data_IF_278290874116
#
_entry.id   IF_278290874116
#
_cell.length_a   1.000
_cell.length_b   1.000
_cell.length_c   1.000
_cell.angle_alpha   90.00
_cell.angle_beta   90.00
_cell.angle_gamma   90.00
#
_symmetry.space_group_name_H-M   'P 1'
#
loop_
_entity.id
_entity.type
_entity.pdbx_description
1 polymer ?
#
# COMPACT_ATOMS: atom_id res chain seq x y z
N UNK A 1 9.76 12.79 3.35
CA UNK A 1 8.72 12.19 3.25
C UNK A 1 9.03 12.05 1.69
N UNK A 2 8.09 10.61 1.41
CA UNK A 2 8.69 9.94 0.35
C UNK A 2 7.93 10.84 -1.47
N UNK A 3 9.20 10.73 -2.03
CA UNK A 3 8.86 11.78 -3.51
C UNK A 3 9.23 11.11 -4.37
N UNK A 4 8.09 11.61 -5.97
CA UNK A 4 8.29 10.71 -7.04
C UNK A 4 9.73 11.16 -7.73
N UNK A 5 10.54 12.24 -6.83
CA UNK A 5 11.71 12.42 -7.85
C UNK A 5 12.97 12.09 -6.90
N UNK A 6 12.46 11.46 -5.42
CA UNK A 6 13.65 10.89 -4.95
C UNK A 6 13.31 9.64 -4.09
N UNK A 7 13.91 8.69 -4.78
CA UNK A 7 13.37 6.95 -4.29
C UNK A 7 14.24 6.49 -3.06
N UNK A 8 15.02 7.40 -3.02
CA UNK A 8 15.92 7.14 -1.40
C UNK A 8 15.15 6.26 -0.11
N UNK A 9 14.12 6.93 -0.14
CA UNK A 9 13.34 6.69 0.69
C UNK A 9 12.14 5.59 0.98
N UNK A 10 12.40 5.03 -0.14
CA UNK A 10 11.60 3.57 -0.27
C UNK A 10 12.48 2.59 0.66
N UNK A 11 11.80 1.49 1.51
CA UNK A 11 12.12 0.14 1.76
C UNK A 11 12.32 -0.46 1.03
N UNK A 12 13.85 -1.15 0.88
CA UNK A 12 13.48 -2.35 0.22
C UNK A 12 12.52 -3.59 0.34
N UNK A 13 11.78 -3.97 -0.74
CA UNK A 13 11.24 -5.28 -1.13
C UNK A 13 11.08 -5.96 0.00
N UNK A 14 12.44 -6.54 1.19
CA UNK A 14 12.27 -7.41 1.72
C UNK A 14 11.69 -7.29 3.22
N UNK A 15 11.94 -5.73 3.47
CA UNK A 15 11.46 -5.20 4.57
C UNK A 15 9.84 -4.83 4.50
N UNK A 16 9.55 -4.20 3.13
CA UNK A 16 8.04 -4.52 2.93
C UNK A 16 7.34 -5.21 3.06
N UNK A 17 7.78 -6.35 2.49
CA UNK A 17 7.07 -7.94 2.94
C UNK A 17 6.97 -8.37 4.16
N UNK A 18 8.23 -8.36 4.94
CA UNK A 18 8.38 -8.66 6.30
C UNK A 18 7.29 -7.61 7.12
N UNK A 19 7.36 -6.21 7.22
CA UNK A 19 6.39 -5.36 7.40
C UNK A 19 4.95 -5.84 7.20
N UNK A 20 4.69 -6.15 5.88
CA UNK A 20 3.25 -6.26 5.75
C UNK A 20 3.01 -7.54 6.13
N UNK A 21 3.70 -9.12 6.12
CA UNK A 21 3.40 -10.00 6.67
C UNK A 21 3.41 -9.83 8.22
N UNK A 22 4.13 -9.06 9.11
CA UNK A 22 3.69 -8.77 10.50
C UNK A 22 2.41 -8.38 10.94
N UNK A 23 2.08 -7.03 10.21
CA UNK A 23 1.15 -6.58 11.05
C UNK A 23 -0.33 -7.71 10.43
N UNK A 24 -0.45 -8.41 9.24
CA UNK A 24 -1.50 -9.27 9.05
C UNK A 24 -1.15 -10.32 10.09
N UNK A 25 -0.32 -10.90 10.79
CA UNK A 25 -0.53 -11.75 11.63
C UNK A 25 -1.09 -11.32 12.56
N UNK A 26 -0.27 -9.78 13.37
CA UNK A 26 -1.36 -9.21 14.12
C UNK A 26 -2.96 -9.33 13.97
N UNK A 27 -3.37 -8.63 13.20
CA UNK A 27 -4.62 -8.61 12.99
C UNK A 27 -5.01 -9.85 13.00
N UNK A 28 -4.43 -10.83 12.39
CA UNK A 28 -5.04 -12.63 12.46
C UNK A 28 -5.12 -12.76 14.27
N UNK A 29 -3.78 -12.29 14.50
CA UNK A 29 -4.27 -12.85 16.31
C UNK A 29 -5.35 -12.12 17.28
N UNK A 30 -5.79 -10.98 16.73
CA UNK A 30 -6.47 -9.98 17.46
C UNK A 30 -7.89 -10.46 17.03
N UNK A 31 -8.16 -10.84 15.18
CA UNK A 31 -9.66 -11.10 15.23
C UNK A 31 -9.16 -12.02 14.46
N UNK A 32 -9.50 -13.42 14.90
CA UNK A 32 -10.07 -14.57 14.52
C UNK A 32 -10.96 -14.74 13.56
N UNK A 33 -11.73 -14.19 13.06
CA UNK A 33 -12.70 -14.25 11.87
C UNK A 33 -11.95 -13.75 10.96
N UNK A 34 -11.71 -14.34 9.60
CA UNK A 34 -11.34 -13.94 8.43
C UNK A 34 -12.07 -12.98 8.14
N UNK A 35 -13.21 -13.12 8.09
CA UNK A 35 -14.13 -12.18 7.24
C UNK A 35 -13.95 -10.48 7.93
N UNK A 36 -13.79 -10.57 9.04
CA UNK A 36 -13.53 -9.02 9.91
C UNK A 36 -11.76 -8.53 9.87
N UNK A 37 -10.91 -9.27 9.43
CA UNK A 37 -9.87 -8.82 9.36
C UNK A 37 -9.32 -8.09 8.15
N UNK A 38 -8.63 -6.87 9.14
CA UNK A 38 -8.15 -5.34 8.08
C UNK A 38 -7.24 -5.99 7.18
N UNK A 39 -6.08 -6.69 7.73
CA UNK A 39 -4.90 -6.81 7.03
C UNK A 39 -4.88 -8.45 6.39
N UNK A 40 -4.34 -8.60 5.33
CA UNK A 40 -4.35 -9.89 5.01
C UNK A 40 -3.42 -10.55 4.22
N UNK A 41 -2.39 -11.77 4.39
CA UNK A 41 -0.91 -11.78 4.00
C UNK A 41 -0.91 -13.61 3.26
N UNK A 42 -0.85 -13.66 1.74
CA UNK A 42 -0.64 -14.69 1.13
C UNK A 42 0.60 -15.25 0.83
N UNK A 43 1.13 -15.77 1.61
CA UNK A 43 2.30 -16.91 0.89
C UNK A 43 2.69 -17.94 -0.13
N UNK A 44 1.42 -18.18 -0.39
CA UNK A 44 1.02 -18.87 -1.64
C UNK A 44 0.51 -18.32 -2.85
N UNK A 45 0.24 -17.18 -3.40
CA UNK A 45 -0.65 -16.40 -3.72
C UNK A 45 -0.54 -16.90 -5.39
N UNK A 46 0.74 -17.35 -5.78
CA UNK A 46 1.20 -17.82 -6.57
C UNK A 46 2.14 -18.24 -7.12
N UNK A 47 3.30 -19.09 -7.93
CA UNK A 47 4.26 -19.46 -7.82
C UNK A 47 5.53 -18.40 -7.75
N UNK A 48 6.22 -18.46 -6.83
CA UNK A 48 7.19 -17.54 -6.10
C UNK A 48 6.53 -16.20 -5.81
N UNK A 49 4.89 -16.28 -5.56
CA UNK A 49 4.49 -15.15 -5.56
C UNK A 49 3.49 -14.88 -3.72
N UNK A 50 3.75 -13.41 -3.26
CA UNK A 50 3.17 -13.41 -2.24
C UNK A 50 2.63 -12.13 -2.45
N UNK A 51 0.88 -12.93 -1.98
CA UNK A 51 -0.02 -11.16 -1.95
C UNK A 51 0.09 -10.75 -0.07
N UNK A 52 -0.19 -9.24 -0.02
CA UNK A 52 -0.57 -8.15 0.88
C UNK A 52 -1.61 -7.73 0.60
N UNK A 53 -2.91 -7.40 1.71
CA UNK A 53 -3.94 -6.84 1.34
C UNK A 53 -4.20 -5.63 2.62
N UNK A 54 -4.68 -4.83 2.57
CA UNK A 54 -5.57 -3.97 3.53
C UNK A 54 -7.11 -3.80 2.85
N UNK A 55 -8.17 -4.23 3.34
CA UNK A 55 -9.62 -3.42 3.37
C UNK A 55 -10.22 -2.63 4.47
N UNK A 56 -10.22 -1.74 4.76
CA UNK A 56 -11.07 -0.88 5.73
C UNK A 56 -13.19 -1.44 5.92
N UNK A 57 -13.21 -1.84 5.02
CA UNK A 57 -14.88 -2.52 5.03
C UNK A 57 -15.53 -0.96 4.62
N UNK A 58 -14.76 0.06 4.15
CA UNK A 58 -15.59 1.36 3.65
C UNK A 58 -15.27 2.04 2.28
N UNK A 59 -14.34 0.67 1.40
CA UNK A 59 -13.67 1.42 0.08
C UNK A 59 -12.48 1.25 0.20
N UNK A 60 -11.63 1.22 1.52
CA UNK A 60 -10.13 2.06 1.25
C UNK A 60 -9.25 0.81 0.79
N UNK A 61 -8.46 0.67 0.75
CA UNK A 61 -7.64 -0.61 0.41
C UNK A 61 -6.70 -0.24 -0.43
N UNK A 62 -5.62 -1.49 -0.16
CA UNK A 62 -4.39 -1.66 -0.81
C UNK A 62 -3.86 -3.35 -1.64
N UNK A 63 -3.47 -3.28 -2.79
CA UNK A 63 -2.68 -4.37 -2.95
C UNK A 63 -1.54 -4.72 -2.89
N UNK A 64 -0.57 -5.71 -2.67
CA UNK A 64 1.28 -5.46 -2.79
C UNK A 64 1.08 -6.80 -3.42
N UNK A 65 1.59 -6.98 -4.62
CA UNK A 65 2.01 -8.32 -5.29
C UNK A 65 3.64 -7.97 -4.99
N UNK A 66 4.38 -9.43 -4.58
CA UNK A 66 5.89 -9.38 -4.65
C UNK A 66 5.99 -10.49 -5.08
N UNK A 67 7.13 -10.80 -5.97
CA UNK A 67 7.64 -11.48 -7.11
C UNK A 67 9.17 -11.48 -6.82
N UNK A 68 10.28 -12.30 -7.79
CA UNK A 68 11.71 -12.16 -7.60
C UNK A 68 11.73 -11.30 -8.57
N UNK A 69 10.95 -10.44 -9.56
CA UNK A 69 10.99 -9.07 -9.86
C UNK A 69 11.10 -7.61 -9.58
N UNK A 70 10.39 -7.74 -7.98
CA UNK A 70 10.30 -7.20 -7.00
C UNK A 70 8.73 -7.17 -6.87
N UNK A 71 8.10 -5.74 -6.24
CA UNK A 71 6.77 -5.71 -5.66
C UNK A 71 6.10 -4.37 -6.39
N UNK A 72 4.92 -5.17 -6.94
CA UNK A 72 3.57 -4.06 -7.25
C UNK A 72 2.97 -3.20 -6.12
N UNK A 73 2.46 -1.69 -5.69
CA UNK A 73 1.22 -1.76 -4.86
C UNK A 73 0.18 -1.32 -5.56
N UNK A 74 -0.90 -1.33 -5.47
CA UNK A 74 -2.22 -0.63 -6.02
C UNK A 74 -3.21 -0.32 -4.63
N UNK A 75 -3.07 1.04 -4.64
CA UNK A 75 -3.70 1.61 -3.68
C UNK A 75 -5.54 1.94 -4.01
N UNK A 76 -6.65 1.97 -3.80
CA UNK A 76 -7.60 2.48 -3.29
C UNK A 76 -8.05 3.62 -2.40
N UNK A 77 -7.61 5.01 -2.46
CA UNK A 77 -8.12 6.02 -1.92
C UNK A 77 -9.08 6.65 -1.90
N UNK A 78 -10.53 5.98 -1.37
CA UNK A 78 -11.48 6.31 -1.44
C UNK A 78 -12.16 7.78 -0.98
N UNK A 79 -11.50 7.23 0.07
CA UNK A 79 -12.11 8.97 0.82
C UNK A 79 -11.08 10.05 0.55
N UNK A 80 -10.19 10.48 -0.39
CA UNK A 80 -9.19 11.39 -0.26
C UNK A 80 -9.48 12.20 -1.52
N UNK A 81 -9.44 13.83 -0.54
CA UNK A 81 -10.01 14.90 -1.42
C UNK A 81 -8.84 14.87 -2.21
N UNK A 82 -8.80 14.63 -3.74
CA UNK A 82 -8.05 15.15 -4.60
C UNK A 82 -7.54 16.67 -4.34
N UNK A 83 -6.82 17.28 -4.01
CA UNK A 83 -6.36 18.47 -4.03
C UNK A 83 -6.54 18.96 -5.75
N UNK A 84 -7.24 20.19 -5.23
CA UNK A 84 -7.02 21.03 -6.73
C UNK A 84 -5.22 21.55 -6.89
N UNK A 85 -4.83 21.49 -8.26
CA UNK A 85 -3.90 21.85 -7.93
C UNK A 85 -3.47 23.78 -8.54
N UNK A 86 -2.48 23.76 -7.70
CA UNK A 86 -2.21 25.63 -7.39
C UNK A 86 -1.56 25.81 -8.87
N UNK A 87 -2.84 26.75 -9.79
CA UNK A 87 -2.24 27.23 -10.79
C UNK A 87 -1.07 28.43 -10.44
N UNK A 88 -0.49 28.66 -10.60
CA UNK A 88 0.67 29.49 -10.85
C UNK A 88 0.06 30.57 -11.44
N UNK A 89 -0.82 32.07 -10.71
CA UNK A 89 -0.90 32.82 -11.51
C UNK A 89 0.35 33.91 -11.85
N UNK A 90 1.06 33.15 -12.94
CA UNK A 90 2.10 34.14 -13.08
C UNK A 90 1.76 35.57 -13.98
N UNK A 91 1.41 36.66 -13.26
CA UNK A 91 1.01 37.85 -14.06
C UNK A 91 2.32 38.59 -14.00
N UNK A 92 2.68 38.24 -15.03
CA UNK A 92 4.21 39.32 -15.75
C UNK A 92 3.22 40.60 -15.99
N UNK A 93 3.47 41.74 -14.95
CA UNK A 93 3.32 42.61 -15.25
C UNK A 93 4.52 43.54 -16.33
N UNK A 94 4.26 44.44 -17.05
CA UNK A 94 5.22 44.90 -18.36
C UNK A 94 5.86 45.92 -17.88
#
# INVERSE_FOLDING_TARGET
MISTRDLSLLPEMSQLKLLAQSVAMLDAIIEPDWALRYRSFGAHWGTDEVMASVRNGSGDGYFILFNPGGAILKGVPHEWVRLKERTKSTAVLA
#
